data_IF_026731954032
#
_entry.id   IF_026731954032
#
_cell.length_a   1.000
_cell.length_b   1.000
_cell.length_c   1.000
_cell.angle_alpha   90.00
_cell.angle_beta   90.00
_cell.angle_gamma   90.00
#
_symmetry.space_group_name_H-M   'P 1'
#
loop_
_entity.id
_entity.type
_entity.pdbx_description
1 polymer ?
#
# COMPACT_ATOMS: atom_id res chain seq x y z
N UNK A 1 -13.46 14.79 9.23
CA UNK A 1 -13.47 15.56 8.07
C UNK A 1 -12.75 16.30 7.98
N UNK A 2 -12.41 17.58 7.13
CA UNK A 2 -11.71 18.78 6.94
C UNK A 2 -12.02 18.90 5.37
N UNK A 3 -13.07 20.16 5.29
CA UNK A 3 -13.24 20.37 4.18
C UNK A 3 -14.47 21.70 4.36
N UNK A 4 -14.20 22.57 3.20
CA UNK A 4 -14.77 23.64 3.21
C UNK A 4 -15.81 24.32 2.34
N UNK A 5 -16.63 22.61 1.59
CA UNK A 5 -17.25 22.57 0.81
C UNK A 5 -18.95 22.22 2.10
N UNK A 6 -19.09 23.32 1.61
CA UNK A 6 -21.04 23.18 2.22
C UNK A 6 -21.39 21.87 2.13
N UNK A 7 -21.66 21.50 0.46
CA UNK A 7 -21.91 19.78 0.10
C UNK A 7 -21.66 19.01 0.74
N UNK A 8 -20.94 18.93 1.20
CA UNK A 8 -19.70 18.02 1.44
C UNK A 8 -19.61 17.58 2.84
N UNK A 9 -20.44 18.81 3.51
CA UNK A 9 -20.35 18.79 4.67
C UNK A 9 -22.23 18.43 5.54
N UNK A 10 -22.98 18.29 4.39
CA UNK A 10 -23.97 18.52 4.20
C UNK A 10 -24.11 16.79 4.00
N UNK A 11 -23.48 16.00 3.17
CA UNK A 11 -23.71 15.11 2.95
C UNK A 11 -22.56 13.85 4.21
N UNK A 12 -21.97 14.60 4.79
CA UNK A 12 -21.51 13.57 5.84
C UNK A 12 -22.48 13.78 7.23
N UNK A 13 -23.04 14.80 7.26
CA UNK A 13 -24.21 14.92 8.14
C UNK A 13 -25.55 14.20 7.70
N UNK A 14 -25.99 13.95 6.54
CA UNK A 14 -27.23 13.19 6.11
C UNK A 14 -26.95 11.65 6.40
N UNK A 15 -25.61 11.30 6.14
CA UNK A 15 -25.06 9.88 6.18
C UNK A 15 -25.04 9.44 7.71
N UNK A 16 -25.98 7.73 7.56
CA UNK A 16 -26.66 7.33 8.82
C UNK A 16 -25.51 5.97 8.82
N UNK A 17 -25.45 5.07 10.20
CA UNK A 17 -25.17 4.32 10.99
C UNK A 17 -23.45 4.09 10.42
N UNK A 18 -22.91 5.07 11.45
CA UNK A 18 -21.86 5.17 11.21
C UNK A 18 -21.03 3.88 12.69
N UNK A 19 -21.96 4.19 13.63
CA UNK A 19 -21.67 3.21 14.95
C UNK A 19 -21.49 1.67 13.89
N UNK A 20 -22.78 1.40 13.08
CA UNK A 20 -22.70 -0.08 12.51
C UNK A 20 -21.28 -0.54 11.63
N UNK A 21 -21.13 0.55 10.96
CA UNK A 21 -19.86 0.72 10.11
C UNK A 21 -18.41 0.81 11.01
N UNK A 22 -18.44 0.55 12.61
CA UNK A 22 -17.69 0.44 13.76
C UNK A 22 -16.72 2.25 13.71
N UNK A 23 -17.72 3.03 12.92
CA UNK A 23 -16.58 4.50 13.45
C UNK A 23 -17.97 5.34 14.58
N UNK A 24 -17.33 6.32 15.19
CA UNK A 24 -17.94 7.12 15.99
C UNK A 24 -18.62 8.19 14.87
N UNK A 25 -20.01 9.06 15.03
CA UNK A 25 -20.12 10.09 14.68
C UNK A 25 -18.99 11.56 13.80
N UNK A 26 -18.83 11.52 12.37
CA UNK A 26 -17.13 12.18 12.16
C UNK A 26 -17.66 13.83 12.71
N UNK A 27 -16.13 14.25 12.62
CA UNK A 27 -16.36 15.86 12.84
C UNK A 27 -15.97 16.26 12.12
N UNK A 28 -16.72 17.45 11.50
CA UNK A 28 -16.71 18.19 10.29
C UNK A 28 -15.77 19.47 10.77
N UNK A 29 -14.97 19.98 10.30
CA UNK A 29 -14.74 21.20 10.33
C UNK A 29 -14.14 21.57 8.88
N UNK A 30 -14.26 22.92 8.67
CA UNK A 30 -13.48 24.25 7.85
C UNK A 30 -11.94 24.46 7.86
N UNK A 31 -11.78 24.86 8.34
CA UNK A 31 -9.98 25.18 8.50
C UNK A 31 -9.17 24.18 8.93
N UNK A 32 -8.05 24.50 8.92
CA UNK A 32 -6.85 23.59 9.09
C UNK A 32 -6.36 24.09 10.71
N UNK A 33 -6.86 24.99 11.69
CA UNK A 33 -6.50 25.33 12.56
C UNK A 33 -7.73 24.62 13.43
N UNK A 34 -8.82 25.03 12.96
CA UNK A 34 -10.24 24.12 13.59
C UNK A 34 -9.84 22.50 13.78
N UNK A 35 -9.37 21.87 12.44
CA UNK A 35 -9.09 20.41 12.68
C UNK A 35 -7.24 20.02 13.42
N UNK A 36 -6.85 21.27 13.63
CA UNK A 36 -5.62 20.67 14.72
C UNK A 36 -5.82 21.29 16.20
N UNK A 37 -6.89 21.73 16.35
CA UNK A 37 -7.34 22.09 17.58
C UNK A 37 -8.47 20.89 17.77
N UNK A 38 -8.80 20.44 17.33
CA UNK A 38 -9.66 19.08 17.31
C UNK A 38 -8.98 17.74 17.77
N UNK A 39 -7.49 17.48 16.56
CA UNK A 39 -6.55 16.60 16.61
C UNK A 39 -6.13 16.43 18.15
N UNK A 40 -5.50 17.91 18.74
CA UNK A 40 -4.87 18.12 20.11
C UNK A 40 -5.97 17.38 21.43
N UNK A 41 -7.57 17.59 21.06
CA UNK A 41 -8.56 16.84 22.00
C UNK A 41 -8.99 15.50 21.92
N UNK A 42 -8.70 15.23 21.13
CA UNK A 42 -9.30 13.96 20.41
C UNK A 42 -8.56 12.88 20.20
N UNK A 43 -8.60 11.60 20.16
CA UNK A 43 -8.02 10.84 19.84
C UNK A 43 -8.72 10.27 17.71
N UNK A 44 -7.92 10.31 16.38
CA UNK A 44 -8.37 10.42 15.05
C UNK A 44 -7.44 9.07 14.96
N UNK A 45 -8.87 8.38 14.66
CA UNK A 45 -7.48 6.81 13.80
C UNK A 45 -7.83 7.54 12.06
N UNK A 46 -8.41 8.53 11.55
CA UNK A 46 -8.63 8.59 9.92
C UNK A 46 -9.17 10.37 9.55
N UNK A 47 -7.89 10.72 8.99
CA UNK A 47 -8.38 12.00 8.11
C UNK A 47 -9.36 11.82 7.28
N UNK A 48 -10.54 12.80 6.58
CA UNK A 48 -10.45 12.86 4.89
C UNK A 48 -10.13 14.70 5.10
N UNK A 49 -9.74 14.58 3.68
CA UNK A 49 -9.52 15.93 3.26
C UNK A 49 -10.04 16.25 2.01
N UNK A 50 -10.50 17.51 1.71
CA UNK A 50 -10.70 18.37 0.22
C UNK A 50 -9.04 17.44 -0.92
N UNK A 51 -9.51 17.22 -2.18
CA UNK A 51 -7.84 17.28 -2.77
C UNK A 51 -7.47 18.49 -3.36
N UNK A 52 -6.07 18.35 -3.78
CA UNK A 52 -5.64 19.66 -3.86
C UNK A 52 -4.94 20.64 -2.67
N UNK A 53 -4.51 21.53 -2.55
CA UNK A 53 -3.27 21.95 -1.76
C UNK A 53 -3.99 22.91 -0.86
N UNK A 54 -5.66 23.12 -0.60
CA UNK A 54 -6.02 23.70 0.42
C UNK A 54 -5.62 23.42 1.64
N UNK A 55 -5.29 22.10 1.93
CA UNK A 55 -4.81 21.41 3.25
C UNK A 55 -3.88 21.23 3.29
N UNK A 56 -2.73 21.77 2.46
CA UNK A 56 -1.26 21.39 2.42
C UNK A 56 -0.75 21.16 3.38
N UNK A 57 -1.25 22.14 4.66
CA UNK A 57 -0.57 22.43 5.70
C UNK A 57 -0.42 21.35 7.04
N UNK A 58 -1.93 21.22 6.84
CA UNK A 58 -2.60 20.22 7.76
C UNK A 58 -2.21 18.56 7.14
N UNK A 59 -1.64 18.31 6.04
CA UNK A 59 -1.50 17.05 5.63
C UNK A 59 0.23 16.77 5.78
N UNK A 60 0.61 18.20 5.97
CA UNK A 60 2.49 18.13 6.35
C UNK A 60 1.93 17.29 8.21
N UNK A 61 1.38 18.49 8.45
CA UNK A 61 1.42 17.96 10.16
C UNK A 61 1.26 16.81 10.29
N UNK A 62 0.13 16.43 9.44
CA UNK A 62 -0.29 14.51 10.06
C UNK A 62 0.74 13.94 9.54
N UNK A 63 1.47 14.37 8.29
CA UNK A 63 2.78 13.39 7.78
C UNK A 63 3.85 12.96 9.06
N UNK A 64 4.24 14.67 9.20
CA UNK A 64 5.41 14.62 10.61
C UNK A 64 4.70 14.11 12.02
N UNK A 65 3.70 14.12 12.12
CA UNK A 65 3.09 14.38 14.31
C UNK A 65 2.49 13.10 14.26
N UNK A 66 1.93 12.45 12.77
CA UNK A 66 0.60 11.17 12.95
C UNK A 66 0.97 10.44 12.59
N UNK A 67 2.09 9.63 11.98
CA UNK A 67 2.43 9.06 10.92
C UNK A 67 1.51 7.16 10.87
N UNK A 68 0.84 7.10 11.73
CA UNK A 68 0.08 5.58 11.62
C UNK A 68 -1.71 6.54 11.64
N UNK A 69 -1.62 7.60 11.47
CA UNK A 69 -3.13 8.04 10.99
C UNK A 69 -3.24 7.78 9.65
N UNK A 70 -4.60 7.19 8.95
CA UNK A 70 -4.88 6.94 8.04
C UNK A 70 -5.37 8.07 7.13
N UNK A 71 -5.01 8.61 5.81
CA UNK A 71 -6.07 9.75 5.15
C UNK A 71 -6.89 9.26 4.08
N UNK A 72 -7.40 9.98 3.63
CA UNK A 72 -8.47 9.54 2.70
C UNK A 72 -9.09 10.85 1.59
N UNK A 73 -9.31 10.70 0.48
CA UNK A 73 -9.91 12.07 -0.20
C UNK A 73 -11.17 12.07 0.01
N UNK A 74 -12.28 13.25 0.06
CA UNK A 74 -13.14 13.08 -0.08
C UNK A 74 -13.94 13.22 -1.18
N UNK A 75 -14.75 12.52 -1.53
CA UNK A 75 -15.64 12.02 -2.64
C UNK A 75 -16.73 13.26 -2.97
N UNK A 76 -17.05 13.33 -3.83
CA UNK A 76 -18.24 13.87 -3.96
C UNK A 76 -19.80 13.25 -4.37
N UNK A 77 -19.52 12.51 -4.54
CA UNK A 77 -21.49 11.64 -4.19
C UNK A 77 -21.15 10.49 -2.91
N UNK A 78 -22.24 10.46 -2.38
CA UNK A 78 -22.06 9.80 -0.95
C UNK A 78 -22.23 8.36 -1.60
N UNK A 79 -22.48 7.32 -2.65
CA UNK A 79 -22.29 6.23 -3.32
C UNK A 79 -20.62 5.94 -3.21
N UNK A 80 -20.12 6.72 -3.55
CA UNK A 80 -18.52 6.68 -3.73
C UNK A 80 -17.67 6.88 -2.82
N UNK A 81 -18.35 8.34 -1.78
CA UNK A 81 -18.19 7.89 -0.15
C UNK A 81 -17.91 6.91 0.88
N UNK A 82 -19.37 6.41 0.78
CA UNK A 82 -19.67 5.06 1.23
C UNK A 82 -18.51 3.83 0.88
N UNK A 83 -18.10 3.85 -0.28
CA UNK A 83 -17.25 2.88 -1.03
C UNK A 83 -16.06 3.17 -0.20
N UNK A 84 -15.66 4.48 -0.16
CA UNK A 84 -14.36 4.60 0.46
C UNK A 84 -13.87 4.25 1.96
N UNK A 85 -15.12 4.77 2.31
CA UNK A 85 -15.61 4.56 4.01
C UNK A 85 -15.17 2.63 4.28
N UNK A 86 -15.83 2.16 3.75
CA UNK A 86 -15.64 0.78 3.86
C UNK A 86 -14.67 0.07 3.82
N UNK A 87 -13.48 0.60 2.73
CA UNK A 87 -11.93 0.39 2.52
C UNK A 87 -11.40 0.42 3.76
N UNK A 88 -11.32 1.93 4.20
CA UNK A 88 -11.10 2.19 5.20
C UNK A 88 -11.02 1.18 6.83
N UNK A 89 -12.63 1.37 6.63
CA UNK A 89 -12.74 0.54 8.05
C UNK A 89 -12.28 -0.91 7.37
N UNK A 90 -11.95 -1.47 6.55
CA UNK A 90 -11.05 -2.94 6.34
C UNK A 90 -9.78 -2.82 6.55
N UNK A 91 -9.25 -1.66 6.09
CA UNK A 91 -7.93 -1.59 6.19
C UNK A 91 -7.58 -1.17 7.85
N UNK A 92 -8.30 -0.43 8.60
CA UNK A 92 -8.32 -0.42 10.03
C UNK A 92 -8.53 -1.31 10.98
N UNK A 93 -9.40 -1.89 10.57
CA UNK A 93 -9.85 -3.65 10.80
C UNK A 93 -8.67 -4.73 10.46
N UNK A 94 -7.50 -4.72 9.90
CA UNK A 94 -6.52 -5.50 9.63
C UNK A 94 -5.40 -4.55 11.05
N UNK A 95 -5.25 -3.36 10.29
CA UNK A 95 -3.71 -2.56 11.56
C UNK A 95 -4.45 -2.92 13.01
N UNK A 96 -5.57 -2.87 13.39
CA UNK A 96 -5.93 -3.34 14.92
C UNK A 96 -6.04 -4.65 15.16
N UNK A 97 -6.68 -5.62 14.26
CA UNK A 97 -5.97 -7.68 14.43
C UNK A 97 -4.53 -7.35 14.03
N UNK A 98 -3.88 -6.78 13.49
CA UNK A 98 -2.41 -6.91 13.42
C UNK A 98 -1.88 -6.63 14.85
N UNK A 99 -1.77 -5.63 15.18
CA UNK A 99 -1.18 -5.30 16.28
C UNK A 99 -2.02 -5.93 17.49
N UNK A 100 -2.97 -6.48 17.88
CA UNK A 100 -3.88 -7.11 18.86
C UNK A 100 -3.01 -8.35 19.12
N UNK A 101 -3.01 -9.60 17.37
CA UNK A 101 -2.45 -10.77 17.64
C UNK A 101 -0.93 -10.57 17.54
N UNK A 102 -0.55 -9.72 16.70
CA UNK A 102 1.01 -10.32 16.83
C UNK A 102 1.84 -9.06 17.49
N UNK A 103 1.48 -8.54 18.82
CA UNK A 103 2.56 -7.65 19.32
C UNK A 103 3.08 -6.47 18.79
N UNK A 104 2.75 -6.29 17.42
CA UNK A 104 3.37 -5.39 16.86
C UNK A 104 2.90 -3.78 17.58
N UNK A 105 4.08 -2.91 17.63
CA UNK A 105 3.91 -1.13 17.62
C UNK A 105 2.87 -0.89 16.38
N UNK A 106 2.27 0.00 16.50
CA UNK A 106 0.70 0.65 15.50
C UNK A 106 2.09 0.45 14.18
N UNK A 107 3.65 1.55 14.15
CA UNK A 107 3.95 1.68 13.13
C UNK A 107 4.38 -0.02 12.42
N UNK A 108 4.57 -0.48 12.89
CA UNK A 108 4.95 -2.02 12.43
C UNK A 108 3.66 -2.94 11.73
N UNK A 109 2.30 -2.14 12.81
CA UNK A 109 0.97 -2.74 11.99
C UNK A 109 1.13 -2.30 11.31
N UNK A 110 1.45 -1.18 10.61
CA UNK A 110 0.59 -0.42 9.30
C UNK A 110 1.73 -0.43 8.41
N UNK A 111 3.00 -0.76 8.42
CA UNK A 111 3.94 -0.94 7.70
C UNK A 111 3.66 -2.62 7.30
N UNK A 112 3.24 -3.74 7.82
CA UNK A 112 2.36 -4.92 7.87
C UNK A 112 1.39 -4.98 6.51
N UNK A 113 0.44 -4.11 6.82
CA UNK A 113 -0.72 -3.77 6.51
C UNK A 113 -0.27 -3.29 4.81
N UNK A 114 0.43 -2.12 4.54
CA UNK A 114 1.18 -1.85 3.69
C UNK A 114 1.95 -2.47 2.44
N UNK A 115 2.49 -3.65 3.54
CA UNK A 115 3.35 -5.21 2.06
C UNK A 115 2.25 -5.74 1.63
N UNK A 116 0.98 -6.30 2.33
CA UNK A 116 -0.29 -6.69 2.30
C UNK A 116 -1.13 -6.31 1.15
N UNK A 117 -1.02 -4.48 1.40
CA UNK A 117 -1.86 -4.16 0.21
C UNK A 117 -0.65 -4.51 -1.11
N UNK A 118 0.57 -4.30 -1.06
CA UNK A 118 1.32 -3.88 -2.33
C UNK A 118 1.54 -5.67 -2.57
N UNK A 119 1.45 -6.21 -2.02
CA UNK A 119 0.70 -7.94 -2.22
C UNK A 119 -0.64 -8.07 -3.54
N UNK A 120 -1.46 -7.24 -2.94
CA UNK A 120 -2.91 -7.19 -3.41
C UNK A 120 -2.71 -6.73 -4.52
N UNK A 121 -2.14 -5.61 -4.75
CA UNK A 121 -1.96 -5.37 -5.92
C UNK A 121 -1.15 -5.58 -7.06
N UNK A 122 -0.11 -6.50 -6.80
CA UNK A 122 1.10 -7.10 -7.64
C UNK A 122 0.33 -8.20 -7.74
N UNK A 123 -0.55 -8.63 -7.14
CA UNK A 123 -1.23 -10.25 -7.46
C UNK A 123 -2.46 -9.30 -8.49
N UNK A 124 -2.69 -8.33 -9.12
CA UNK A 124 -3.67 -7.89 -9.72
C UNK A 124 -5.21 -8.47 -8.83
N UNK A 125 -5.52 -8.43 -7.31
CA UNK A 125 -6.08 -9.03 -6.94
C UNK A 125 -7.64 -7.33 -6.57
N UNK A 126 -7.09 -6.37 -6.53
CA UNK A 126 -7.74 -5.14 -6.80
C UNK A 126 -8.45 -4.87 -8.36
N UNK A 127 -9.61 -4.46 -7.57
CA UNK A 127 -10.50 -4.32 -9.01
C UNK A 127 -10.35 -3.12 -9.61
N UNK A 128 -10.10 -1.78 -9.48
CA UNK A 128 -9.80 -0.80 -9.88
C UNK A 128 -8.84 -0.04 -10.20
N UNK A 129 -8.55 1.09 -11.02
CA UNK A 129 -7.32 1.74 -10.88
C UNK A 129 -7.74 2.79 -9.54
N UNK A 130 -8.89 3.29 -9.40
CA UNK A 130 -9.41 4.15 -8.33
C UNK A 130 -8.94 3.40 -7.08
N UNK A 131 -9.45 2.16 -6.57
CA UNK A 131 -9.13 1.60 -5.16
C UNK A 131 -7.54 1.13 -5.19
N UNK A 132 -6.80 1.07 -6.45
CA UNK A 132 -5.87 1.11 -6.14
C UNK A 132 -5.11 2.25 -5.50
N UNK A 133 -5.05 3.52 -6.09
CA UNK A 133 -4.77 5.14 -5.85
C UNK A 133 -5.48 5.01 -4.43
N UNK A 134 -6.80 4.60 -3.96
CA UNK A 134 -7.20 5.40 -2.75
C UNK A 134 -6.33 3.99 -1.63
N UNK A 135 -6.05 3.13 -1.84
CA UNK A 135 -5.42 2.05 -0.57
C UNK A 135 -3.71 3.09 -1.01
N UNK A 136 -3.01 3.45 -1.40
CA UNK A 136 -1.71 3.65 -1.88
C UNK A 136 -1.89 5.10 -0.66
N UNK A 137 -2.85 6.18 -1.07
CA UNK A 137 -2.86 7.31 0.06
C UNK A 137 -3.62 6.91 0.66
N UNK A 138 -4.73 6.16 1.42
CA UNK A 138 -5.17 5.56 3.13
C UNK A 138 -3.83 5.81 3.65
N UNK A 139 -3.39 4.24 3.22
CA UNK A 139 -2.29 4.14 3.81
C UNK A 139 -0.81 4.64 4.01
N UNK A 140 -0.61 5.77 3.04
CA UNK A 140 0.33 6.88 3.56
C UNK A 140 1.50 5.74 2.65
N UNK A 141 1.02 5.34 1.86
CA UNK A 141 2.42 4.67 0.68
C UNK A 141 3.31 5.75 -0.03
N UNK A 142 4.88 5.67 -0.03
CA UNK A 142 5.58 6.96 -0.91
C UNK A 142 4.95 6.54 -2.33
N UNK A 143 4.56 5.30 -2.82
CA UNK A 143 4.52 5.19 -4.28
C UNK A 143 3.17 5.60 -4.27
N UNK A 144 3.12 6.28 -6.02
CA UNK A 144 1.75 6.59 -6.84
C UNK A 144 1.06 5.37 -7.76
N UNK A 145 0.07 5.41 -8.04
CA UNK A 145 -0.21 4.59 -8.78
C UNK A 145 -0.25 4.75 -10.27
N UNK A 146 -0.12 5.56 -10.76
CA UNK A 146 0.14 6.30 -12.23
C UNK A 146 1.65 6.79 -12.37
N UNK A 147 2.48 6.58 -11.67
CA UNK A 147 4.17 6.97 -12.06
C UNK A 147 4.47 5.36 -12.48
N UNK A 148 5.38 5.43 -13.55
CA UNK A 148 6.13 4.80 -14.22
C UNK A 148 7.31 4.13 -13.32
N UNK A 149 6.57 2.51 -13.58
CA UNK A 149 7.73 2.02 -12.35
C UNK A 149 8.05 0.49 -13.76
N UNK A 150 8.95 -0.18 -12.04
CA UNK A 150 10.02 -1.78 -13.29
C UNK A 150 9.09 -2.62 -12.67
N UNK A 151 8.65 -3.81 -13.39
CA UNK A 151 8.14 -5.12 -12.50
C UNK A 151 9.28 -5.72 -13.26
N UNK A 152 9.97 -6.79 -12.32
CA UNK A 152 10.29 -8.27 -12.61
C UNK A 152 9.46 -9.45 -12.32
N UNK A 153 9.43 -10.45 -13.28
CA UNK A 153 8.75 -11.67 -12.87
C UNK A 153 9.97 -12.79 -12.71
N UNK A 154 9.40 -13.53 -11.56
CA UNK A 154 10.69 -14.31 -11.05
C UNK A 154 9.89 -15.78 -11.41
N UNK A 155 10.68 -16.63 -11.99
CA UNK A 155 9.79 -17.97 -11.91
C UNK A 155 10.40 -18.98 -10.68
N UNK A 156 9.51 -19.26 -10.08
CA UNK A 156 10.13 -20.20 -9.27
C UNK A 156 9.62 -22.03 -9.75
N UNK A 157 10.91 -22.99 -9.50
CA UNK A 157 10.61 -24.29 -9.82
C UNK A 157 9.94 -24.95 -8.75
N UNK A 158 8.51 -25.49 -9.14
CA UNK A 158 7.98 -26.64 -7.66
C UNK A 158 8.40 -27.45 -7.62
N UNK A 159 9.68 -27.89 -8.11
CA UNK A 159 10.14 -28.84 -8.10
C UNK A 159 11.64 -28.66 -7.41
N UNK A 160 11.75 -27.57 -7.00
CA UNK A 160 12.89 -27.08 -6.38
C UNK A 160 13.05 -27.94 -5.24
N UNK A 161 14.14 -28.56 -5.12
CA UNK A 161 14.42 -29.23 -3.64
C UNK A 161 14.44 -28.31 -2.43
N UNK A 162 14.93 -27.40 -3.13
CA UNK A 162 14.49 -25.99 -1.60
C UNK A 162 13.35 -25.68 -1.37
N UNK A 163 11.92 -25.97 -2.18
CA UNK A 163 10.73 -25.63 -1.58
C UNK A 163 10.25 -27.02 -1.00
N UNK A 164 10.31 -28.09 -1.78
CA UNK A 164 10.16 -29.72 -1.93
C UNK A 164 10.62 -30.00 -0.60
N UNK A 165 11.90 -29.94 -0.22
CA UNK A 165 12.60 -30.47 1.20
C UNK A 165 13.06 -29.65 2.22
N UNK A 166 13.55 -28.36 2.35
CA UNK A 166 13.81 -27.54 2.70
C UNK A 166 12.73 -26.31 3.58
N UNK A 167 12.00 -26.28 2.74
CA UNK A 167 10.78 -25.01 3.16
C UNK A 167 9.96 -25.58 3.49
N UNK A 168 9.64 -25.41 5.10
CA UNK A 168 8.03 -26.33 5.35
C UNK A 168 7.35 -25.19 6.19
N UNK A 169 7.31 -23.76 5.71
CA UNK A 169 7.14 -22.29 6.04
C UNK A 169 6.20 -22.26 4.72
N UNK A 170 5.06 -21.54 4.75
CA UNK A 170 4.34 -20.93 3.48
C UNK A 170 4.74 -20.13 2.62
N UNK A 171 4.46 -19.47 1.80
CA UNK A 171 4.63 -18.34 0.88
C UNK A 171 4.45 -16.77 1.67
N UNK A 172 3.90 -16.86 2.03
CA UNK A 172 4.07 -15.59 3.23
C UNK A 172 5.72 -15.18 3.91
N UNK A 173 6.11 -16.47 4.72
CA UNK A 173 7.36 -16.47 4.72
C UNK A 173 8.59 -16.46 3.99
N UNK A 174 8.22 -17.00 2.93
CA UNK A 174 9.16 -16.90 1.75
C UNK A 174 9.18 -15.76 1.05
N UNK A 175 7.80 -14.87 1.31
CA UNK A 175 8.17 -13.43 0.76
C UNK A 175 9.36 -12.43 1.67
N UNK A 176 8.96 -12.57 2.73
CA UNK A 176 9.46 -12.09 4.22
C UNK A 176 11.23 -12.26 3.73
N UNK A 177 11.53 -13.92 3.84
CA UNK A 177 12.86 -14.09 3.42
C UNK A 177 13.43 -13.34 2.27
N UNK A 178 12.88 -13.58 1.07
CA UNK A 178 13.13 -12.82 -0.32
C UNK A 178 13.27 -11.35 -0.43
N UNK A 179 12.34 -10.66 0.30
CA UNK A 179 12.77 -9.50 1.33
C UNK A 179 13.85 -8.80 1.52
N UNK A 180 14.25 -9.96 2.48
CA UNK A 180 15.47 -9.28 3.27
C UNK A 180 17.25 -9.24 1.96
N UNK A 181 16.52 -10.00 0.96
CA UNK A 181 18.11 -10.17 0.07
C UNK A 181 17.36 -8.84 -0.72
N UNK A 182 16.32 -8.74 -1.09
CA UNK A 182 16.36 -7.45 -2.12
C UNK A 182 16.21 -6.38 -1.81
N UNK A 183 15.82 -6.10 -0.20
CA UNK A 183 16.01 -4.96 0.19
C UNK A 183 15.26 -3.98 0.11
N UNK A 184 14.09 -3.39 0.88
CA UNK A 184 13.04 -2.64 0.73
C UNK A 184 13.44 -1.51 0.31
N UNK A 185 14.53 -0.41 0.64
CA UNK A 185 14.89 0.73 0.94
C UNK A 185 16.38 1.07 0.06
N UNK A 186 16.31 1.10 -1.20
CA UNK A 186 17.15 1.43 -1.82
C UNK A 186 17.60 3.23 -2.08
N UNK A 187 19.00 3.54 -2.66
CA UNK A 187 19.42 4.78 -2.92
C UNK A 187 18.42 5.10 -4.31
N UNK A 188 18.26 4.62 -4.86
CA UNK A 188 17.49 5.01 -6.33
C UNK A 188 15.96 4.63 -6.09
N UNK A 189 15.64 3.71 -5.72
CA UNK A 189 14.08 2.70 -5.69
C UNK A 189 13.87 2.16 -4.45
N UNK A 190 12.14 2.26 -4.35
CA UNK A 190 11.92 1.26 -3.59
C UNK A 190 11.86 -0.36 -3.85
N UNK A 191 11.82 -1.24 -3.22
CA UNK A 191 11.74 -2.78 -3.77
C UNK A 191 10.37 -3.29 -2.95
N UNK A 192 9.55 -3.63 -3.69
CA UNK A 192 8.43 -4.43 -3.07
C UNK A 192 8.94 -6.31 -3.60
N UNK A 193 8.72 -7.38 -2.48
CA UNK A 193 8.59 -8.57 -3.06
C UNK A 193 7.62 -8.88 -3.07
N UNK A 194 7.08 -10.06 -3.58
CA UNK A 194 5.23 -10.75 -3.60
C UNK A 194 5.59 -12.02 -3.82
N UNK A 195 5.21 -12.79 -3.31
CA UNK A 195 5.01 -14.07 -3.83
C UNK A 195 3.72 -14.22 -4.31
N UNK A 196 2.97 -14.15 -5.79
CA UNK A 196 2.28 -14.10 -6.20
C UNK A 196 1.39 -15.79 -6.59
N UNK A 197 2.12 -16.60 -6.84
CA UNK A 197 1.35 -17.95 -6.89
C UNK A 197 2.64 -19.07 -6.03
N UNK A 198 2.08 -20.21 -6.74
CA UNK A 198 3.47 -21.11 -6.19
C UNK A 198 4.51 -21.36 -6.94
N UNK A 199 4.55 -20.62 -8.36
CA UNK A 199 5.41 -20.49 -9.51
C UNK A 199 5.93 -19.23 -9.74
N UNK A 200 5.64 -18.50 -9.38
CA UNK A 200 5.79 -16.74 -9.25
C UNK A 200 6.33 -15.85 -8.52
N UNK A 201 7.49 -15.01 -8.23
CA UNK A 201 7.58 -14.46 -7.49
C UNK A 201 7.47 -12.83 -8.30
N UNK A 202 7.11 -11.28 -7.99
CA UNK A 202 6.92 -10.24 -8.50
C UNK A 202 7.97 -9.71 -7.66
N UNK A 203 9.05 -8.50 -8.18
CA UNK A 203 9.70 -7.78 -7.61
C UNK A 203 9.23 -6.50 -8.78
N UNK A 204 8.47 -5.48 -7.62
CA UNK A 204 8.26 -4.46 -8.16
C UNK A 204 9.78 -3.07 -7.71
N UNK A 205 10.27 -2.36 -8.65
CA UNK A 205 11.28 -1.54 -8.23
C UNK A 205 10.82 -0.05 -9.01
N UNK A 206 10.40 0.58 -7.55
CA UNK A 206 9.82 1.79 -8.07
C UNK A 206 10.76 3.14 -7.81
N UNK A 207 11.04 3.70 -8.30
CA UNK A 207 11.69 5.03 -8.93
C UNK A 207 11.65 6.18 -7.24
N UNK A 208 12.75 6.38 -6.92
CA UNK A 208 12.13 7.57 -5.76
C UNK A 208 12.28 8.82 -6.92
N UNK A 209 11.67 10.10 -5.94
CA UNK A 209 11.73 11.46 -6.67
C UNK A 209 12.71 11.40 -7.07
N UNK A 210 12.62 11.93 -8.29
CA UNK A 210 13.47 12.38 -9.08
C UNK A 210 14.71 11.42 -9.51
N UNK A 211 14.68 10.19 -9.63
CA UNK A 211 15.33 9.09 -10.29
C UNK A 211 14.60 8.66 -11.35
N UNK A 212 15.26 8.10 -12.58
CA UNK A 212 14.74 7.13 -13.16
C UNK A 212 15.35 5.70 -13.55
N UNK A 213 14.62 4.60 -13.78
CA UNK A 213 15.17 3.41 -13.94
C UNK A 213 15.01 3.20 -14.80
N UNK A 214 16.31 2.05 -15.66
CA UNK A 214 16.33 1.38 -16.64
C UNK A 214 15.91 0.16 -16.34
N UNK A 215 15.28 -0.40 -17.61
CA UNK A 215 14.87 -2.48 -17.76
C UNK A 215 16.09 -2.80 -17.16
N UNK A 216 17.32 -2.42 -17.90
CA UNK A 216 18.67 -3.20 -18.07
C UNK A 216 19.50 -2.96 -16.53
N UNK A 217 19.25 -1.96 -15.60
CA UNK A 217 20.12 -1.94 -14.66
C UNK A 217 18.75 -2.31 -13.18
N UNK A 218 17.38 -2.41 -13.70
CA UNK A 218 16.89 -3.43 -13.18
C UNK A 218 17.35 -4.37 -13.38
N UNK A 219 17.38 -4.92 -14.76
CA UNK A 219 17.48 -6.39 -14.20
C UNK A 219 19.11 -7.04 -14.06
N UNK A 220 20.20 -6.23 -14.33
CA UNK A 220 21.78 -6.81 -13.93
C UNK A 220 21.31 -6.55 -11.68
N UNK A 221 20.12 -6.19 -10.98
CA UNK A 221 20.27 -6.18 -9.48
C UNK A 221 18.94 -7.16 -9.79
N UNK A 222 18.46 -7.37 -9.97
CA UNK A 222 17.72 -8.86 -10.08
C UNK A 222 17.99 -10.05 -10.09
N UNK A 223 19.42 -10.53 -11.34
CA UNK A 223 20.06 -11.32 -11.72
C UNK A 223 21.17 -11.35 -10.59
N UNK A 224 21.67 -10.07 -9.85
CA UNK A 224 22.63 -10.09 -8.83
C UNK A 224 22.04 -10.84 -7.70
N UNK A 225 20.67 -10.38 -6.85
CA UNK A 225 20.03 -10.76 -5.75
C UNK A 225 19.79 -11.88 -6.41
N UNK A 226 18.90 -12.50 -6.98
CA UNK A 226 18.81 -13.89 -7.43
C UNK A 226 20.07 -14.87 -7.04
N UNK A 227 21.29 -14.35 -7.43
CA UNK A 227 22.34 -15.78 -7.33
C UNK A 227 22.82 -15.30 -5.89
N UNK A 228 22.37 -14.41 -5.32
CA UNK A 228 22.84 -14.44 -4.02
C UNK A 228 21.52 -15.28 -3.04
N UNK A 229 20.54 -15.03 -3.83
CA UNK A 229 19.32 -16.43 -3.03
C UNK A 229 19.40 -17.76 -3.04
N UNK A 230 20.36 -18.08 -3.88
CA UNK A 230 20.66 -19.36 -4.67
C UNK A 230 22.04 -19.73 -3.90
N UNK A 231 22.75 -18.87 -3.67
CA UNK A 231 24.30 -19.17 -2.86
C UNK A 231 23.83 -19.25 -1.16
N UNK A 232 22.96 -18.41 -1.09
CA UNK A 232 22.60 -18.38 0.37
C UNK A 232 21.36 -19.43 1.04
N UNK A 233 20.46 -19.53 0.32
CA UNK A 233 19.36 -20.03 0.57
C UNK A 233 19.36 -21.63 -0.44
N UNK A 234 20.15 -21.40 -1.36
CA UNK A 234 20.20 -22.88 -2.18
C UNK A 234 18.52 -22.64 -3.12
N UNK A 235 17.68 -21.39 -2.72
CA UNK A 235 16.64 -21.08 -3.77
C UNK A 235 16.70 -20.81 -5.16
N UNK A 236 16.41 -21.77 -6.53
CA UNK A 236 16.74 -20.78 -7.60
C UNK A 236 15.83 -20.23 -8.22
N UNK A 237 15.92 -19.08 -8.56
CA UNK A 237 14.53 -18.84 -9.47
C UNK A 237 15.33 -18.09 -10.94
N UNK A 238 14.23 -18.07 -11.41
CA UNK A 238 14.34 -17.67 -13.29
C UNK A 238 14.06 -16.91 -13.44
N UNK A 239 14.90 -15.65 -13.82
CA UNK A 239 14.18 -14.25 -14.63
C UNK A 239 13.74 -14.50 -15.69
N UNK A 240 12.01 -14.52 -15.35
CA UNK A 240 11.24 -14.30 -16.58
C UNK A 240 11.19 -13.29 -17.47
N UNK A 241 10.97 -12.12 -16.95
CA UNK A 241 10.23 -11.18 -17.79
C UNK A 241 11.41 -9.83 -16.90
N UNK A 242 11.55 -8.54 -17.15
CA UNK A 242 11.89 -7.23 -16.51
C UNK A 242 11.46 -6.14 -17.66
N UNK A 243 9.91 -5.78 -17.12
CA UNK A 243 9.54 -4.71 -18.28
C UNK A 243 9.08 -3.18 -17.26
N UNK A 244 9.36 -2.04 -18.18
CA UNK A 244 8.34 -0.77 -17.57
C UNK A 244 7.37 -1.17 -17.62
N UNK A 245 6.16 -0.49 -16.42
CA UNK A 245 4.98 -0.42 -16.61
C UNK A 245 4.42 0.98 -16.53
N UNK A 246 3.16 1.53 -16.69
CA UNK A 246 3.04 2.88 -16.86
C UNK A 246 2.66 3.14 -15.41
N UNK A 247 2.27 2.23 -14.14
CA UNK A 247 2.13 2.56 -13.17
C UNK A 247 1.43 1.04 -11.97
N UNK A 248 1.72 0.98 -10.83
CA UNK A 248 1.26 0.52 -10.20
C UNK A 248 -0.62 0.45 -10.70
N UNK A 249 -1.46 1.50 -10.87
CA UNK A 249 -2.88 1.31 -11.58
C UNK A 249 -3.18 -0.04 -12.56
N UNK A 250 -1.74 -0.41 -13.25
CA UNK A 250 -1.93 -1.36 -14.82
C UNK A 250 -2.41 -2.74 -13.82
N UNK A 251 -2.09 -2.74 -12.71
CA UNK A 251 -2.40 -4.20 -11.94
C UNK A 251 -3.93 -3.66 -11.80
N UNK A 252 -4.96 -3.11 -11.64
CA UNK A 252 -6.00 -3.27 -11.64
C UNK A 252 -6.68 -4.40 -12.69
N UNK A 253 -7.76 -5.08 -11.97
CA UNK A 253 -8.63 -5.97 -12.47
C UNK A 253 -8.84 -5.69 -13.82
N UNK A 254 -9.89 -4.40 -13.66
CA UNK A 254 -10.17 -3.46 -15.04
C UNK A 254 -9.15 -3.69 -15.67
N UNK A 255 -7.83 -3.59 -15.98
CA UNK A 255 -6.85 -3.16 -17.01
C UNK A 255 -6.70 -4.24 -17.48
N UNK A 256 -6.82 -5.87 -16.98
CA UNK A 256 -6.88 -6.86 -17.62
C UNK A 256 -4.99 -7.10 -16.46
N UNK A 257 -4.83 -7.73 -15.67
CA UNK A 257 -3.59 -8.08 -15.18
C UNK A 257 -3.34 -9.06 -15.71
N UNK A 258 -2.23 -8.64 -16.98
CA UNK A 258 -1.44 -9.58 -17.35
C UNK A 258 -0.35 -10.69 -16.83
#
# INVERSE_FOLDING_TARGET
IVTEKQSVREMFEGMSGWEVMGFKQPRLRSTTEEALACMEKHHIDAIAMDQGDIFADLDAHVEENCPTMLRFDVEESPEEQLKTIRLLDRLLGQIRADHSNNQYDENNALQYTRDRQMKAVLSGLVPTRKEVNNRLRMLRCPEQGDVPCIVARLGLDEEDPFLTERWHYGSDRLEVALRNFFGGDQPHMLVHVAVVSQDEVRVLCYPRAGEKLSEESVRAFIEEVAQQVENYMGLRMKVLDVQQISGLCAFARECGAN
#
